data_IF_391283099878
#
_entry.id   IF_391283099878
#
_cell.length_a   1.000
_cell.length_b   1.000
_cell.length_c   1.000
_cell.angle_alpha   90.00
_cell.angle_beta   90.00
_cell.angle_gamma   90.00
#
_symmetry.space_group_name_H-M   'P 1'
#
loop_
_entity.id
_entity.type
_entity.pdbx_description
1 polymer ?
#
# COMPACT_ATOMS: atom_id res chain seq x y z
N UNK A 1 -7.05 5.31 11.63
CA UNK A 1 -8.50 5.19 10.79
C UNK A 1 -9.33 3.83 10.37
N UNK A 2 -10.66 3.69 9.89
CA UNK A 2 -10.86 2.18 9.84
C UNK A 2 -10.32 2.14 8.33
N UNK A 3 -9.64 1.19 8.20
CA UNK A 3 -9.34 0.92 6.62
C UNK A 3 -10.18 -0.04 6.34
N UNK A 4 -10.06 -0.50 4.68
CA UNK A 4 -10.61 -1.51 3.89
C UNK A 4 -10.01 -2.60 4.05
N UNK A 5 -9.90 -3.86 3.95
CA UNK A 5 -9.56 -4.77 3.84
C UNK A 5 -10.00 -6.35 3.34
N UNK A 6 -9.65 -6.92 3.07
CA UNK A 6 -9.83 -8.16 2.48
C UNK A 6 -9.16 -9.55 3.49
N UNK A 7 -10.00 -10.34 3.84
CA UNK A 7 -9.46 -11.65 4.66
C UNK A 7 -9.17 -12.86 4.10
N UNK A 8 -8.38 -13.32 3.61
CA UNK A 8 -8.00 -14.71 3.19
C UNK A 8 -7.96 -15.89 3.65
N UNK A 9 -7.92 -17.16 3.84
CA UNK A 9 -7.56 -18.06 4.56
C UNK A 9 -7.26 -18.14 6.04
N UNK A 10 -6.01 -19.07 6.55
CA UNK A 10 -5.87 -18.99 7.78
C UNK A 10 -4.77 -19.69 8.50
N UNK A 11 -4.45 -19.19 9.59
CA UNK A 11 -3.19 -19.42 10.33
C UNK A 11 -2.66 -17.89 10.81
N UNK A 12 -0.93 -18.20 10.68
CA UNK A 12 -0.51 -16.98 11.50
C UNK A 12 -0.84 -16.24 10.05
N UNK A 13 -0.86 -14.67 10.84
CA UNK A 13 -1.72 -13.28 10.18
C UNK A 13 -0.05 -13.06 9.29
N UNK A 14 -0.76 -12.39 8.11
CA UNK A 14 0.10 -11.86 7.04
C UNK A 14 -0.53 -10.43 6.59
N UNK A 15 -0.37 -8.81 6.86
CA UNK A 15 -0.79 -8.10 6.28
C UNK A 15 -0.16 -7.81 5.26
N UNK A 16 -0.62 -7.64 3.76
CA UNK A 16 -0.32 -7.10 2.52
C UNK A 16 -0.81 -5.67 2.61
N UNK A 17 0.42 -5.07 2.24
CA UNK A 17 0.34 -3.44 2.10
C UNK A 17 0.82 -3.14 0.78
N UNK A 18 0.24 -2.30 -0.18
CA UNK A 18 0.17 -2.13 -1.40
C UNK A 18 1.08 -0.82 -1.66
N UNK A 19 1.75 -1.06 -2.82
CA UNK A 19 2.67 0.60 -3.17
C UNK A 19 1.34 1.62 -3.33
N UNK A 20 1.83 2.95 -3.85
CA UNK A 20 1.50 4.12 -4.16
C UNK A 20 0.55 3.86 -5.50
N UNK A 21 -0.65 4.51 -5.60
CA UNK A 21 -1.82 4.59 -6.80
C UNK A 21 -2.28 2.85 -6.62
N UNK A 22 -1.76 1.69 -5.44
CA UNK A 22 -2.77 0.52 -6.08
C UNK A 22 -3.66 0.90 -4.98
N UNK A 23 -3.90 -0.75 -4.87
CA UNK A 23 -4.86 -1.32 -3.80
C UNK A 23 -4.93 -2.96 -3.62
N UNK A 24 -5.60 -2.87 -2.53
CA UNK A 24 -5.68 -4.15 -2.11
C UNK A 24 -5.47 -5.75 -2.85
N UNK A 25 -6.09 -5.04 -4.11
CA UNK A 25 -6.05 -6.01 -5.72
C UNK A 25 -4.50 -6.40 -6.46
N UNK A 26 -3.60 -5.24 -5.82
CA UNK A 26 -2.19 -5.47 -6.47
C UNK A 26 -1.66 -7.10 -6.24
N UNK A 27 -1.85 -7.10 -4.71
CA UNK A 27 -1.03 -8.36 -4.68
C UNK A 27 -1.87 -9.44 -4.60
N UNK A 28 -2.72 -9.55 -5.10
CA UNK A 28 -3.83 -10.74 -5.13
C UNK A 28 -3.54 -11.67 -5.15
N UNK A 29 -2.66 -12.06 -6.54
CA UNK A 29 -1.90 -13.07 -6.42
C UNK A 29 -0.74 -13.88 -5.32
N UNK A 30 0.05 -13.16 -4.81
CA UNK A 30 0.95 -13.14 -3.58
C UNK A 30 -0.43 -13.42 -2.50
N UNK A 31 -1.81 -12.60 -2.14
CA UNK A 31 -2.52 -12.78 -1.16
C UNK A 31 -3.22 -14.60 -1.60
N UNK A 32 -3.54 -15.28 -2.50
CA UNK A 32 -4.60 -16.25 -2.97
C UNK A 32 -3.31 -17.49 -2.79
N UNK A 33 -1.57 -17.16 -2.58
CA UNK A 33 -0.69 -18.52 -2.57
C UNK A 33 -0.29 -18.24 -1.18
N UNK A 34 -0.17 -17.34 -0.43
CA UNK A 34 -0.14 -17.22 0.91
C UNK A 34 -1.31 -17.68 1.73
N UNK A 35 -2.69 -17.55 1.19
CA UNK A 35 -3.73 -18.23 2.21
C UNK A 35 -3.63 -19.46 2.14
N UNK A 36 -2.96 -20.01 1.57
CA UNK A 36 -3.09 -21.91 1.76
C UNK A 36 -2.60 -22.23 3.01
N UNK A 37 -1.68 -21.00 3.53
CA UNK A 37 -0.89 -21.45 5.09
C UNK A 37 -1.08 -20.53 6.08
N UNK A 38 -1.79 -19.24 5.79
CA UNK A 38 -1.70 -18.00 6.39
C UNK A 38 -2.81 -17.48 6.48
N UNK A 39 -3.37 -16.76 7.17
CA UNK A 39 -4.53 -15.84 7.61
C UNK A 39 -3.77 -14.10 6.95
N UNK A 40 -4.26 -13.98 5.55
CA UNK A 40 -3.96 -13.08 4.94
C UNK A 40 -4.69 -11.76 4.82
N UNK A 41 -4.47 -10.37 5.37
CA UNK A 41 -5.37 -9.52 5.33
C UNK A 41 -4.45 -8.93 4.27
N UNK A 42 -5.16 -8.27 3.29
CA UNK A 42 -4.93 -7.54 2.22
C UNK A 42 -5.87 -6.21 2.54
N UNK A 43 -5.27 -4.72 2.69
CA UNK A 43 -5.22 -3.73 3.01
C UNK A 43 -5.53 -2.92 1.78
N UNK A 44 -6.62 -1.66 1.83
CA UNK A 44 -6.60 -0.43 1.33
C UNK A 44 -5.66 0.60 1.89
N UNK A 45 -4.67 1.02 1.94
CA UNK A 45 -3.77 2.56 2.63
C UNK A 45 -4.99 3.45 2.43
N UNK A 46 -4.96 4.70 3.56
CA UNK A 46 -5.61 5.32 3.12
C UNK A 46 -5.44 5.70 2.01
N UNK A 47 -6.73 7.41 1.58
CA UNK A 47 -6.61 7.81 0.42
C UNK A 47 -6.33 6.88 -0.86
N UNK A 48 -6.74 5.28 -0.71
CA UNK A 48 -6.42 4.25 -2.01
C UNK A 48 -7.75 3.35 -1.75
N UNK A 49 -8.11 2.88 -2.79
CA UNK A 49 -8.96 2.23 -3.19
C UNK A 49 -10.80 2.48 -2.16
N UNK A 50 -10.73 1.52 -1.52
CA UNK A 50 -11.89 1.77 -0.96
C UNK A 50 -11.94 2.29 0.85
N UNK A 51 -10.93 2.40 1.50
CA UNK A 51 -10.62 3.23 2.33
C UNK A 51 -10.89 4.42 2.35
N UNK A 52 -10.86 5.50 3.57
CA UNK A 52 -11.32 6.69 3.84
C UNK A 52 -10.34 7.36 3.34
N UNK A 53 -10.41 8.61 2.68
CA UNK A 53 -9.77 10.10 2.16
C UNK A 53 -9.66 10.73 3.27
N UNK A 54 -8.31 11.34 3.54
CA UNK A 54 -7.97 12.29 4.75
C UNK A 54 -6.95 12.99 4.26
N UNK A 55 -6.75 14.60 4.45
CA UNK A 55 -5.45 15.47 4.46
C UNK A 55 -4.58 14.94 4.83
N UNK A 56 -4.51 14.51 5.75
CA UNK A 56 -2.75 14.01 6.28
C UNK A 56 -2.38 12.29 5.43
N UNK A 57 -1.44 12.36 4.74
CA UNK A 57 -0.86 11.38 4.16
C UNK A 57 0.67 11.55 4.30
N UNK A 58 1.16 11.21 5.38
CA UNK A 58 2.70 10.66 5.74
C UNK A 58 2.54 9.11 6.31
N UNK A 59 4.29 9.23 6.34
CA UNK A 59 4.85 7.44 6.61
C UNK A 59 4.29 7.48 8.37
N UNK A 60 4.08 8.22 9.18
CA UNK A 60 4.11 7.84 10.81
C UNK A 60 2.32 7.81 10.52
N UNK A 61 1.35 8.01 10.00
CA UNK A 61 -0.21 8.12 10.10
C UNK A 61 -0.30 7.08 9.39
N UNK A 62 0.55 6.66 8.24
CA UNK A 62 0.11 5.41 7.47
C UNK A 62 -0.19 4.11 8.37
N UNK A 63 1.76 4.10 9.18
CA UNK A 63 2.00 3.19 10.24
C UNK A 63 1.44 2.85 11.03
N UNK A 64 0.24 4.19 11.71
CA UNK A 64 -0.38 4.23 12.84
C UNK A 64 -1.57 3.68 12.23
N UNK A 65 -2.48 3.86 11.08
CA UNK A 65 -3.73 3.16 10.82
C UNK A 65 -3.38 1.47 10.61
N UNK A 66 -2.13 0.70 10.21
CA UNK A 66 -1.93 -0.69 10.23
C UNK A 66 -2.16 -0.98 11.48
N UNK A 67 -1.50 -0.17 12.91
CA UNK A 67 -1.60 -0.38 14.24
C UNK A 67 -2.96 -0.81 14.70
N UNK A 68 -3.72 0.03 14.34
CA UNK A 68 -4.90 0.34 14.63
C UNK A 68 -5.77 -0.51 13.99
N UNK A 69 -5.82 -1.27 12.89
CA UNK A 69 -6.24 -2.34 12.05
C UNK A 69 -5.82 -3.71 12.84
N UNK A 70 -4.58 -4.10 13.66
CA UNK A 70 -4.01 -5.15 14.05
C UNK A 70 -5.03 -4.97 15.65
N UNK A 71 -5.34 -3.96 16.09
CA UNK A 71 -6.20 -3.80 17.10
C UNK A 71 -7.35 -4.26 17.01
N UNK A 72 -8.18 -3.59 15.93
CA UNK A 72 -9.24 -3.95 15.39
C UNK A 72 -9.67 -6.16 15.34
N UNK A 73 -8.57 -6.25 14.40
CA UNK A 73 -8.86 -7.28 14.33
C UNK A 73 -7.86 -8.39 15.55
N UNK A 74 -7.84 -8.11 16.69
CA UNK A 74 -7.38 -8.38 18.11
C UNK A 74 -5.74 -9.46 17.83
N UNK A 75 -4.59 -8.84 16.91
CA UNK A 75 -3.86 -9.37 16.26
C UNK A 75 -2.94 -8.64 17.50
N UNK A 76 -1.93 -9.65 18.26
CA UNK A 76 -1.32 -8.99 19.15
C UNK A 76 0.10 -8.28 18.42
N UNK A 77 0.57 -8.91 17.10
CA UNK A 77 1.48 -9.12 15.55
C UNK A 77 1.18 -9.65 14.56
N UNK A 78 1.64 -9.31 13.75
CA UNK A 78 1.53 -9.55 12.26
C UNK A 78 3.03 -10.11 11.74
N UNK A 79 2.98 -10.66 10.74
CA UNK A 79 3.97 -10.59 9.28
C UNK A 79 3.58 -9.95 8.52
N UNK A 80 4.45 -8.77 8.33
CA UNK A 80 4.21 -7.16 7.29
C UNK A 80 4.61 -7.32 5.79
N UNK A 81 3.68 -7.56 4.73
CA UNK A 81 4.78 -7.40 3.81
C UNK A 81 4.16 -6.43 2.95
N UNK A 82 5.31 -5.25 2.45
CA UNK A 82 4.93 -4.12 1.97
C UNK A 82 5.92 -4.13 0.48
N UNK A 83 4.85 -3.48 -0.24
CA UNK A 83 5.57 -3.04 -1.86
C UNK A 83 5.78 -1.64 -1.66
N UNK A 84 6.74 -1.43 -2.24
CA UNK A 84 7.00 0.43 -2.54
C UNK A 84 6.88 1.37 -1.41
N UNK A 85 5.86 2.18 -1.73
CA UNK A 85 5.55 2.84 -0.47
C UNK A 85 4.94 1.81 0.74
N UNK A 86 4.00 0.76 0.47
CA UNK A 86 3.77 -0.31 1.77
C UNK A 86 4.62 -0.69 2.44
N UNK A 87 6.38 -0.49 1.38
CA UNK A 87 7.41 -1.25 2.26
C UNK A 87 7.75 -0.28 3.40
N UNK A 88 7.82 1.12 2.81
CA UNK A 88 7.91 2.00 4.08
C UNK A 88 7.08 1.93 4.68
N UNK A 89 5.54 1.95 4.90
CA UNK A 89 4.59 2.02 5.54
C UNK A 89 5.11 0.58 6.76
N UNK A 90 5.45 -0.59 6.40
CA UNK A 90 5.82 -2.18 6.98
C UNK A 90 7.06 -1.36 8.30
N UNK A 91 7.85 -0.73 6.95
CA UNK A 91 9.27 -0.88 7.96
C UNK A 91 9.15 0.76 9.27
N UNK A 92 8.24 1.16 8.59
CA UNK A 92 7.83 2.91 10.13
C UNK A 92 6.93 1.60 10.65
N UNK A 93 6.06 0.83 10.45
CA UNK A 93 5.47 0.03 11.74
C UNK A 93 6.72 -0.80 12.55
N UNK A 94 7.83 -1.24 12.10
CA UNK A 94 8.99 -2.08 12.47
C UNK A 94 9.39 -1.66 13.25
N UNK A 95 9.87 0.00 12.97
CA UNK A 95 10.79 0.78 13.71
C UNK A 95 10.29 1.58 14.81
N UNK A 96 8.75 1.55 14.82
CA UNK A 96 7.85 2.68 15.95
C UNK A 96 7.26 1.58 17.00
N UNK A 97 6.76 0.31 16.51
CA UNK A 97 6.05 -0.74 17.51
C UNK A 97 6.87 -1.92 16.66
N UNK A 98 8.06 -2.29 17.21
CA UNK A 98 8.75 -3.43 16.90
C UNK A 98 7.50 -5.04 17.43
N UNK A 99 7.48 -4.78 18.69
CA UNK A 99 6.63 -6.04 19.26
C UNK A 99 5.31 -6.36 18.20
N UNK A 100 4.95 -5.35 17.11
CA UNK A 100 3.80 -5.27 16.32
C UNK A 100 4.36 -6.08 15.27
N UNK A 101 5.07 -6.43 14.84
CA UNK A 101 5.81 -6.75 13.72
C UNK A 101 6.89 -8.38 14.20
N UNK A 102 6.15 -9.63 13.86
CA UNK A 102 6.54 -10.63 14.13
C UNK A 102 7.70 -10.90 12.73
N UNK A 103 7.39 -10.86 11.30
CA UNK A 103 8.30 -10.55 10.30
C UNK A 103 7.63 -9.19 9.32
N UNK A 104 9.04 -9.06 8.65
CA UNK A 104 8.82 -8.00 7.81
C UNK A 104 9.19 -8.49 6.66
N UNK A 105 8.62 -8.00 5.46
CA UNK A 105 9.38 -8.32 4.17
C UNK A 105 8.86 -7.12 3.13
N UNK A 106 10.37 -6.86 2.78
CA UNK A 106 9.91 -5.22 1.81
C UNK A 106 10.05 -5.42 0.41
N UNK A 107 9.60 -5.51 -0.64
CA UNK A 107 9.49 -5.84 -1.76
C UNK A 107 9.47 -4.40 -2.84
N UNK A 108 10.44 -4.36 -3.26
CA UNK A 108 10.85 -2.99 -4.52
C UNK A 108 11.06 -2.19 -3.87
N UNK A 109 11.63 -1.59 -2.83
CA UNK A 109 11.86 -0.21 -2.07
C UNK A 109 12.64 -0.16 -0.83
N UNK A 110 13.91 0.34 -1.01
CA UNK A 110 15.39 0.45 0.03
C UNK A 110 14.62 1.65 0.82
N UNK A 111 15.56 1.38 2.11
CA UNK A 111 15.48 2.01 3.35
C UNK A 111 15.79 3.45 3.39
N UNK A 112 16.11 4.20 2.32
CA UNK A 112 16.43 5.76 1.77
C UNK A 112 15.81 6.80 1.27
N UNK A 113 15.86 7.71 1.74
CA UNK A 113 15.11 8.97 0.89
C UNK A 113 15.25 9.25 -0.27
N UNK A 114 14.05 8.89 -1.28
CA UNK A 114 13.97 9.32 -2.65
C UNK A 114 13.66 10.57 -2.78
N UNK A 115 14.35 11.01 -3.87
CA UNK A 115 13.74 12.47 -4.42
C UNK A 115 12.66 12.19 -5.27
N UNK A 116 11.94 13.04 -5.77
CA UNK A 116 11.32 13.29 -6.45
C UNK A 116 10.95 12.79 -7.77
N UNK A 117 11.47 11.09 -8.19
CA UNK A 117 10.91 10.64 -9.18
C UNK A 117 9.27 10.53 -9.26
N UNK A 118 8.61 10.55 -8.26
CA UNK A 118 7.13 10.61 -7.95
C UNK A 118 6.59 12.06 -9.04
N UNK A 119 6.81 13.27 -9.05
CA UNK A 119 6.56 14.25 -9.36
C UNK A 119 6.32 14.01 -10.72
N UNK A 120 6.64 13.56 -11.50
CA UNK A 120 6.35 13.27 -13.06
C UNK A 120 5.32 12.41 -13.01
N UNK A 121 4.81 11.30 -12.71
CA UNK A 121 4.00 10.47 -12.22
C UNK A 121 2.42 11.58 -12.24
N UNK A 122 3.21 12.17 -10.85
CA UNK A 122 2.03 12.93 -10.04
C UNK A 122 1.58 14.04 -11.32
N UNK A 123 2.20 14.60 -11.77
CA UNK A 123 2.07 15.85 -12.89
C UNK A 123 1.32 14.91 -14.23
N UNK A 124 1.82 13.44 -14.40
CA UNK A 124 0.95 13.50 -15.45
C UNK A 124 -1.01 12.92 -14.94
N UNK A 125 -0.88 12.16 -13.92
CA UNK A 125 -2.27 12.07 -13.19
C UNK A 125 -2.89 13.47 -13.37
N UNK A 126 -2.54 14.85 -12.59
CA UNK A 126 -3.44 16.02 -12.54
C UNK A 126 -3.35 16.28 -13.95
N UNK A 127 -3.06 16.39 -14.85
CA UNK A 127 -3.02 16.17 -15.78
C UNK A 127 -4.62 15.80 -16.85
N UNK A 128 -4.40 14.39 -16.29
CA UNK A 128 -5.43 13.07 -16.81
C UNK A 128 -6.58 13.87 -16.31
N UNK A 129 -6.48 14.19 -14.78
CA UNK A 129 -7.44 14.80 -14.09
C UNK A 129 -8.47 15.79 -14.42
N UNK A 130 -7.26 16.91 -15.00
CA UNK A 130 -7.84 18.16 -15.55
C UNK A 130 -8.43 17.92 -17.25
N UNK A 131 -8.08 16.71 -17.40
CA UNK A 131 -8.89 16.47 -18.86
C UNK A 131 -8.43 15.56 -19.14
N UNK A 132 -10.08 14.95 -18.77
CA UNK A 132 -10.38 13.18 -18.71
C UNK A 132 -10.35 12.93 -20.14
N UNK A 133 -9.67 11.66 -20.67
CA UNK A 133 -8.94 10.89 -21.57
C UNK A 133 -10.48 10.18 -21.92
N UNK A 134 -11.00 10.16 -22.73
CA UNK A 134 -12.05 9.11 -23.51
C UNK A 134 -11.54 7.51 -23.84
N UNK A 135 -10.40 7.11 -23.93
CA UNK A 135 -10.03 6.12 -23.85
C UNK A 135 -8.49 5.83 -23.28
N UNK A 136 -8.06 4.91 -23.39
CA UNK A 136 -6.78 4.29 -22.47
C UNK A 136 -5.55 4.80 -23.48
N UNK A 137 -5.79 4.67 -25.18
CA UNK A 137 -4.82 5.60 -25.87
C UNK A 137 -4.79 6.66 -25.58
N UNK A 138 -6.17 7.50 -25.91
CA UNK A 138 -5.64 9.04 -25.78
C UNK A 138 -5.04 9.54 -24.45
N UNK A 139 -5.39 8.54 -23.36
CA UNK A 139 -4.54 8.93 -22.03
C UNK A 139 -3.01 8.61 -21.75
N UNK A 140 -2.64 7.78 -22.63
CA UNK A 140 -1.43 7.00 -23.09
C UNK A 140 -0.55 8.25 -23.90
N UNK A 141 -1.35 8.74 -25.20
CA UNK A 141 -0.94 9.80 -25.62
C UNK A 141 -0.90 10.95 -24.87
N UNK A 142 -2.00 11.65 -24.18
CA UNK A 142 -1.48 12.43 -23.26
C UNK A 142 -0.19 12.43 -22.01
N UNK A 143 0.11 11.23 -21.83
CA UNK A 143 1.42 11.00 -20.87
C UNK A 143 2.66 10.47 -21.50
N UNK A 144 2.47 10.19 -22.68
CA UNK A 144 3.60 9.78 -23.48
C UNK A 144 4.73 10.77 -23.61
N UNK A 145 6.23 10.57 -23.11
CA UNK A 145 7.00 10.82 -22.94
C UNK A 145 7.55 11.81 -21.98
N UNK A 146 6.42 11.49 -21.15
CA UNK A 146 6.70 12.15 -19.29
C UNK A 146 7.42 11.52 -18.31
N UNK A 147 6.75 10.36 -18.60
CA UNK A 147 7.48 8.94 -18.03
C UNK A 147 8.48 8.75 -18.55
N UNK A 148 9.69 8.26 -17.80
CA UNK A 148 11.02 7.54 -18.07
C UNK A 148 11.05 6.08 -17.35
N UNK A 149 11.48 5.18 -18.05
CA UNK A 149 11.46 4.14 -17.40
C UNK A 149 12.60 3.68 -16.24
#
# INVERSE_FOLDING_TARGET
MKLNYREEGSGPAVILIHGMFGSLSNLGGLARALAEQYRVISVDMRNHGDSPHELQMDLPSMADDIVELLDDLNLPSAILIGHSLGGKVAMQVALNKPSRVSRLVVIDISPVTYTSLQDTALDALNRLAANPAASRAEADSMISGKIVD
#
